data_IF_301925421776
#
_entry.id   IF_301925421776
#
_cell.length_a   1.000
_cell.length_b   1.000
_cell.length_c   1.000
_cell.angle_alpha   90.00
_cell.angle_beta   90.00
_cell.angle_gamma   90.00
#
_symmetry.space_group_name_H-M   'P 1'
#
loop_
_entity.id
_entity.type
_entity.pdbx_description
1 polymer ?
#
# COMPACT_ATOMS: atom_id res chain seq x y z
N UNK A 1 -10.95 44.53 -0.14
CA UNK A 1 -10.05 43.55 -1.86
C UNK A 1 -9.24 42.34 -1.15
N UNK A 2 -9.37 41.37 -1.60
CA UNK A 2 -8.31 40.01 -1.05
C UNK A 2 -6.90 40.45 -1.11
N UNK A 3 -6.25 40.35 0.02
CA UNK A 3 -4.90 40.25 -0.17
C UNK A 3 -4.34 38.70 -1.05
N UNK A 4 -3.66 39.09 -2.23
CA UNK A 4 -2.45 37.74 -2.85
C UNK A 4 -2.20 36.59 -1.99
N UNK A 5 -1.18 36.91 -1.27
CA UNK A 5 -1.36 35.80 0.02
C UNK A 5 -2.41 34.95 0.29
N UNK A 6 -3.70 35.61 0.68
CA UNK A 6 -4.75 35.05 1.13
C UNK A 6 -5.79 34.12 -0.16
N UNK A 7 -5.46 34.52 -1.39
CA UNK A 7 -6.13 33.99 -3.12
C UNK A 7 -4.85 32.52 -3.32
N UNK A 8 -3.79 32.58 -2.77
CA UNK A 8 -2.58 31.85 -2.87
C UNK A 8 -2.92 30.75 -1.93
N UNK A 9 -3.36 30.93 -0.58
CA UNK A 9 -3.88 30.32 0.71
C UNK A 9 -5.19 29.37 0.05
N UNK A 10 -6.37 29.64 -0.39
CA UNK A 10 -7.26 29.36 -0.56
C UNK A 10 -7.31 28.68 -1.90
N UNK A 11 -5.91 28.78 -2.76
CA UNK A 11 -5.92 28.11 -3.98
C UNK A 11 -5.30 26.59 -3.43
N UNK A 12 -4.08 26.74 -2.93
CA UNK A 12 -3.75 25.91 -1.93
C UNK A 12 -4.90 24.43 -1.46
N UNK A 13 -5.57 25.34 -0.28
CA UNK A 13 -6.50 24.41 0.34
C UNK A 13 -7.01 23.93 -0.73
N UNK A 14 -7.81 24.59 -1.86
CA UNK A 14 -8.71 23.83 -3.07
C UNK A 14 -7.83 23.02 -3.57
N UNK A 15 -6.84 22.70 -4.08
CA UNK A 15 -6.15 21.79 -4.67
C UNK A 15 -5.73 20.83 -3.70
N UNK A 16 -5.53 21.29 -2.51
CA UNK A 16 -5.18 19.69 -1.48
C UNK A 16 -6.52 19.10 -1.56
N UNK A 17 -7.54 19.40 -0.83
CA UNK A 17 -8.97 18.70 -1.01
C UNK A 17 -9.00 18.22 -2.32
N UNK A 18 -9.27 18.56 -3.66
CA UNK A 18 -9.10 18.27 -5.18
C UNK A 18 -8.64 16.79 -4.97
N UNK A 19 -7.14 16.43 -4.50
CA UNK A 19 -6.26 15.37 -4.95
C UNK A 19 -6.75 14.45 -3.28
N UNK A 20 -6.87 14.74 -2.22
CA UNK A 20 -7.69 13.86 -1.43
C UNK A 20 -8.65 13.38 -1.85
N UNK A 21 -9.93 14.12 -2.46
CA UNK A 21 -10.77 13.31 -3.15
C UNK A 21 -10.59 12.25 -4.15
N UNK A 22 -9.26 12.92 -5.36
CA UNK A 22 -9.34 11.98 -6.08
C UNK A 22 -8.77 10.54 -5.49
N UNK A 23 -7.51 10.90 -4.45
CA UNK A 23 -7.02 9.30 -4.10
C UNK A 23 -8.19 8.54 -3.02
N UNK A 24 -9.25 9.32 -2.50
CA UNK A 24 -10.00 8.69 -1.47
C UNK A 24 -10.98 7.33 -2.59
N UNK A 25 -11.48 8.21 -3.97
CA UNK A 25 -11.99 7.09 -5.01
C UNK A 25 -11.41 6.27 -5.05
N UNK A 26 -9.95 6.34 -5.59
CA UNK A 26 -9.96 5.30 -5.78
C UNK A 26 -9.23 4.43 -5.06
N UNK A 27 -8.97 5.00 -3.70
CA UNK A 27 -8.93 3.47 -2.64
C UNK A 27 -10.27 3.16 -2.65
N UNK A 28 -11.20 3.60 -2.44
CA UNK A 28 -12.75 2.83 -2.36
C UNK A 28 -13.03 2.25 -3.61
N UNK A 29 -12.75 2.23 -4.86
CA UNK A 29 -12.42 1.55 -5.56
C UNK A 29 -11.69 0.19 -5.75
N UNK A 30 -10.81 0.50 -5.49
CA UNK A 30 -9.76 -0.68 -4.83
C UNK A 30 -10.65 -2.02 -3.88
N UNK A 31 -10.77 -1.49 -2.80
CA UNK A 31 -11.90 -2.16 -1.36
C UNK A 31 -12.81 -2.58 -2.26
N UNK A 32 -13.45 -1.66 -2.65
CA UNK A 32 -15.18 -2.59 -3.56
C UNK A 32 -13.92 -3.65 -4.81
N UNK A 33 -13.24 -3.82 -5.11
CA UNK A 33 -12.54 -4.96 -5.76
C UNK A 33 -12.92 -4.22 -7.46
N UNK A 34 -13.14 -3.00 -7.95
CA UNK A 34 -13.18 -2.87 -9.06
C UNK A 34 -12.05 -2.26 -10.10
N UNK A 35 -10.65 -2.47 -9.21
CA UNK A 35 -9.56 -2.31 -9.73
C UNK A 35 -8.96 -3.62 -9.89
N UNK A 36 -8.19 -4.23 -11.00
CA UNK A 36 -7.37 -5.04 -11.80
C UNK A 36 -5.70 -4.92 -11.47
N UNK A 37 -5.36 -3.79 -10.98
CA UNK A 37 -3.70 -3.87 -10.99
C UNK A 37 -3.52 -3.00 -9.51
N UNK A 38 -2.55 -3.13 -8.65
CA UNK A 38 -1.67 -2.62 -7.46
C UNK A 38 -1.98 -1.01 -7.72
N UNK A 39 -1.90 0.07 -6.59
CA UNK A 39 -1.54 1.10 -6.78
C UNK A 39 0.05 1.21 -6.84
N UNK A 40 0.38 2.38 -7.52
CA UNK A 40 2.14 2.65 -7.42
C UNK A 40 1.66 3.70 -6.80
N UNK A 41 2.40 3.21 -5.46
CA UNK A 41 2.52 3.94 -4.20
C UNK A 41 3.72 5.45 -4.60
N UNK A 42 4.54 5.38 -5.55
CA UNK A 42 5.27 7.11 -5.88
C UNK A 42 4.54 7.55 -6.49
N UNK A 43 3.47 7.13 -7.53
CA UNK A 43 2.45 8.11 -7.83
C UNK A 43 1.56 8.66 -7.11
N UNK A 44 1.05 8.03 -6.00
CA UNK A 44 0.23 8.13 -4.86
C UNK A 44 0.95 9.45 -3.68
N UNK A 45 2.27 9.11 -3.25
CA UNK A 45 3.15 10.12 -3.21
C UNK A 45 3.10 11.79 -3.54
N UNK A 46 3.18 11.31 -4.81
CA UNK A 46 3.29 12.75 -5.43
C UNK A 46 2.34 13.07 -5.53
N UNK A 47 0.95 12.67 -5.98
CA UNK A 47 -0.13 13.35 -5.99
C UNK A 47 -0.77 14.10 -5.06
N UNK A 48 -0.36 13.31 -3.71
CA UNK A 48 -0.60 13.91 -2.23
C UNK A 48 0.29 15.13 -1.69
N UNK A 49 1.76 15.01 -2.35
CA UNK A 49 2.54 15.82 -1.75
C UNK A 49 3.00 15.40 -0.55
N UNK A 50 2.84 13.62 -0.56
CA UNK A 50 3.31 12.93 0.58
C UNK A 50 4.79 13.24 1.47
N UNK A 51 5.01 14.34 2.37
CA UNK A 51 6.89 14.76 2.64
C UNK A 51 6.55 14.31 4.72
N UNK A 52 5.98 14.30 5.01
CA UNK A 52 5.53 14.34 6.56
C UNK A 52 5.72 12.70 6.60
N UNK A 53 6.16 11.46 7.46
CA UNK A 53 6.05 10.29 8.68
C UNK A 53 6.56 10.28 9.38
N UNK A 54 5.70 9.09 9.74
CA UNK A 54 6.06 8.51 11.25
C UNK A 54 5.81 7.42 11.43
N UNK A 55 6.54 6.87 12.47
CA UNK A 55 6.62 5.48 12.63
C UNK A 55 5.92 4.89 13.68
N UNK A 56 4.80 3.86 12.81
CA UNK A 56 4.19 3.40 14.13
C UNK A 56 4.10 1.96 14.38
N UNK A 57 5.86 1.48 14.26
CA UNK A 57 5.85 0.39 14.86
C UNK A 57 4.90 -1.14 14.61
N UNK A 58 5.54 -2.24 15.32
CA UNK A 58 5.02 -3.45 14.38
C UNK A 58 3.30 -3.44 15.10
N UNK A 59 2.25 -3.95 14.09
CA UNK A 59 0.82 -3.82 13.94
C UNK A 59 0.24 -5.04 12.84
N UNK A 60 -0.33 -5.62 13.48
CA UNK A 60 -1.42 -6.29 12.73
C UNK A 60 -2.32 -5.67 11.73
N UNK A 61 -2.23 -5.94 10.76
CA UNK A 61 -3.27 -4.98 9.56
C UNK A 61 -4.00 -5.67 9.07
N UNK A 62 -4.89 -5.12 8.24
CA UNK A 62 -5.64 -6.68 7.29
C UNK A 62 -5.06 -6.33 6.03
N UNK A 63 -5.28 -7.27 5.42
CA UNK A 63 -4.91 -8.08 4.39
C UNK A 63 -5.82 -7.31 3.17
N UNK A 64 -7.48 -6.98 3.19
CA UNK A 64 -7.57 -6.00 2.37
C UNK A 64 -7.61 -4.71 2.50
N UNK A 65 -6.92 -3.88 3.25
CA UNK A 65 -6.81 -2.64 3.28
C UNK A 65 -5.16 -2.61 2.45
N UNK A 66 -4.52 -3.40 1.86
CA UNK A 66 -3.25 -3.60 0.97
C UNK A 66 -3.69 -3.24 -0.24
N UNK A 67 -3.76 -2.16 -1.00
CA UNK A 67 -4.09 -1.67 -2.03
C UNK A 67 -2.69 -1.33 -3.10
N UNK A 68 -1.68 -1.79 -2.61
CA UNK A 68 -0.47 -1.42 -3.53
C UNK A 68 1.05 -1.70 -3.35
N UNK A 69 2.08 -1.51 -3.92
CA UNK A 69 3.33 -1.60 -3.72
C UNK A 69 4.25 -0.23 -4.29
N UNK A 70 5.67 -0.44 -3.67
CA UNK A 70 6.39 0.04 -4.13
C UNK A 70 7.77 -0.48 -4.83
N UNK A 71 7.28 -0.22 -5.76
CA UNK A 71 8.14 -1.21 -7.31
C UNK A 71 7.48 -2.42 -7.35
N UNK A 72 7.89 -3.15 -8.56
CA UNK A 72 7.39 -4.86 -8.64
C UNK A 72 5.55 -4.87 -8.53
N UNK A 73 5.33 -3.75 -8.71
CA UNK A 73 4.03 -3.93 -8.79
C UNK A 73 3.37 -4.61 -9.88
N UNK A 74 4.15 -4.45 -11.06
CA UNK A 74 4.01 -4.78 -12.38
C UNK A 74 4.31 -6.57 -12.44
N UNK A 75 5.12 -6.93 -11.54
CA UNK A 75 5.03 -8.34 -11.00
C UNK A 75 4.04 -9.59 -10.38
N UNK A 76 3.30 -8.56 -10.18
CA UNK A 76 1.91 -9.46 -8.97
C UNK A 76 0.69 -8.80 -9.41
N UNK A 77 -0.14 -9.36 -9.28
CA UNK A 77 -1.43 -9.13 -9.83
C UNK A 77 -2.34 -8.23 -8.74
N UNK A 78 -3.40 -7.85 -8.74
CA UNK A 78 -3.79 -7.49 -7.25
C UNK A 78 -4.14 -8.16 -5.96
N UNK A 79 -4.06 -9.73 -5.79
CA UNK A 79 -3.70 -10.21 -5.42
C UNK A 79 -2.81 -10.51 -4.73
N UNK A 80 -2.00 -10.10 -5.28
CA UNK A 80 -0.55 -10.18 -5.36
C UNK A 80 0.28 -11.58 -5.91
N UNK A 81 -0.79 -12.25 -6.40
CA UNK A 81 -0.39 -13.18 -7.29
C UNK A 81 0.55 -13.21 -7.99
N UNK A 82 1.85 -13.89 -8.08
CA UNK A 82 3.22 -13.29 -9.24
C UNK A 82 2.30 -13.75 -10.80
N UNK A 83 2.65 -12.44 -11.46
CA UNK A 83 1.90 -12.52 -12.98
C UNK A 83 3.22 -13.49 -14.07
N UNK A 84 4.38 -13.40 -13.77
CA UNK A 84 5.11 -14.18 -14.32
C UNK A 84 5.75 -15.04 -13.75
N UNK A 85 5.32 -16.82 -14.42
CA UNK A 85 5.98 -18.00 -14.06
C UNK A 85 7.17 -17.89 -14.41
N UNK A 86 8.37 -17.51 -13.44
CA UNK A 86 9.99 -17.72 -13.66
C UNK A 86 10.11 -18.42 -12.73
N UNK A 87 11.30 -19.42 -12.84
CA UNK A 87 11.63 -20.56 -11.47
C UNK A 87 12.19 -20.06 -10.38
N UNK A 88 12.91 -18.66 -10.33
CA UNK A 88 13.12 -18.06 -9.32
C UNK A 88 12.26 -17.40 -8.52
N UNK A 89 11.11 -17.25 -8.77
CA UNK A 89 9.64 -16.51 -8.04
C UNK A 89 9.24 -17.42 -7.57
N UNK A 90 9.04 -18.94 -8.55
CA UNK A 90 8.38 -20.02 -7.99
C UNK A 90 9.13 -20.48 -6.17
N UNK A 91 10.05 -20.76 -6.84
CA UNK A 91 11.22 -21.19 -5.93
C UNK A 91 10.96 -20.31 -4.54
N UNK A 92 10.74 -19.18 -4.46
CA UNK A 92 10.85 -17.72 -3.53
C UNK A 92 9.30 -18.56 -2.93
N UNK A 93 8.35 -18.52 -3.97
CA UNK A 93 6.81 -18.33 -3.63
C UNK A 93 6.81 -19.55 -2.38
N UNK A 94 7.29 -20.94 -3.00
CA UNK A 94 7.43 -21.99 -2.44
C UNK A 94 8.11 -21.79 -0.88
N UNK A 95 9.00 -21.44 -0.76
CA UNK A 95 10.11 -21.22 0.18
C UNK A 95 9.41 -20.34 1.39
N UNK A 96 8.44 -19.44 1.01
CA UNK A 96 7.66 -18.55 1.96
C UNK A 96 6.36 -19.51 2.32
N UNK A 97 5.85 -19.97 1.09
CA UNK A 97 4.36 -20.99 2.17
C UNK A 97 5.23 -21.54 2.78
N UNK A 98 5.95 -22.66 2.69
CA UNK A 98 6.59 -23.32 3.66
C UNK A 98 7.21 -23.09 4.90
N UNK A 99 7.90 -22.06 5.08
CA UNK A 99 7.98 -20.83 6.53
C UNK A 99 6.92 -20.65 7.24
N UNK A 100 5.44 -19.87 6.44
CA UNK A 100 4.28 -20.31 6.72
C UNK A 100 4.01 -21.23 7.55
N UNK A 101 4.42 -22.40 7.18
CA UNK A 101 3.36 -23.68 7.60
C UNK A 101 4.54 -23.69 8.40
N UNK A 102 5.60 -23.20 9.21
CA UNK A 102 5.88 -23.99 10.03
C UNK A 102 6.14 -23.24 11.40
N UNK A 103 7.07 -23.48 12.33
CA UNK A 103 6.68 -22.62 14.04
C UNK A 103 7.52 -21.64 13.84
N UNK A 104 8.76 -21.05 12.92
CA UNK A 104 9.14 -20.13 12.41
C UNK A 104 8.93 -18.98 12.10
N UNK A 105 7.60 -18.99 11.44
CA UNK A 105 6.69 -17.86 10.56
C UNK A 105 7.70 -16.80 9.95
N UNK A 106 7.08 -15.79 9.46
CA UNK A 106 8.20 -14.84 9.22
C UNK A 106 8.05 -13.58 9.63
N UNK A 107 9.23 -12.77 9.02
CA UNK A 107 9.63 -11.52 9.79
C UNK A 107 8.01 -10.50 9.38
N UNK A 108 7.93 -9.65 9.96
CA UNK A 108 7.02 -8.64 9.42
C UNK A 108 7.12 -7.94 7.72
N UNK A 109 6.36 -7.86 7.37
CA UNK A 109 6.07 -7.09 6.18
C UNK A 109 6.45 -5.54 6.49
N UNK A 110 6.92 -4.68 5.77
CA UNK A 110 7.15 -3.28 5.84
C UNK A 110 5.87 -2.58 5.01
N UNK A 111 5.08 -1.42 5.67
CA UNK A 111 4.16 -0.99 4.54
C UNK A 111 3.94 0.55 4.84
N UNK A 112 3.98 1.07 4.02
CA UNK A 112 3.39 2.61 4.14
C UNK A 112 2.21 2.94 3.98
N UNK A 113 1.52 3.21 5.06
CA UNK A 113 0.37 3.82 5.40
C UNK A 113 -0.12 5.14 4.86
N UNK A 114 -1.32 5.06 4.42
CA UNK A 114 -2.05 6.66 3.60
C UNK A 114 -3.47 6.90 4.41
N UNK A 115 -3.80 7.40 5.20
CA UNK A 115 -5.18 7.43 5.33
C UNK A 115 -5.51 5.84 6.16
N UNK A 116 -6.58 5.10 5.49
CA UNK A 116 -6.81 3.84 5.76
C UNK A 116 -6.33 2.56 4.78
N UNK A 117 -5.07 3.03 4.05
CA UNK A 117 -4.99 2.01 3.17
C UNK A 117 -3.08 2.02 3.27
N UNK A 118 -3.09 0.82 3.18
CA UNK A 118 -1.46 0.05 2.81
C UNK A 118 -0.60 -0.07 1.40
N UNK A 119 0.29 0.20 1.38
CA UNK A 119 1.26 -0.10 0.57
C UNK A 119 2.58 -1.03 0.56
N UNK A 120 2.79 -2.11 0.18
CA UNK A 120 4.25 -2.91 0.43
C UNK A 120 5.14 -2.16 0.02
N UNK A 121 6.02 -1.71 1.22
CA UNK A 121 7.37 -1.20 0.91
C UNK A 121 8.09 -2.77 0.73
N UNK A 122 8.44 -3.91 1.39
CA UNK A 122 8.28 -5.29 1.44
C UNK A 122 7.75 -6.12 1.58
N UNK A 123 8.17 -7.24 1.67
CA UNK A 123 7.45 -8.27 1.73
C UNK A 123 6.19 -8.79 0.40
N UNK A 124 6.19 -8.68 -0.48
CA UNK A 124 4.93 -8.81 -1.94
C UNK A 124 5.00 -9.98 -1.49
N UNK A 125 5.52 -11.07 -1.87
CA UNK A 125 5.73 -12.65 -1.17
C UNK A 125 4.95 -13.41 -0.31
N UNK A 126 5.18 -12.41 0.83
CA UNK A 126 4.49 -12.84 2.30
C UNK A 126 3.23 -12.60 2.26
N UNK A 127 2.71 -11.25 1.53
CA UNK A 127 1.24 -11.12 1.09
C UNK A 127 0.45 -11.83 0.29
N UNK A 128 1.28 -12.82 -0.55
CA UNK A 128 1.02 -13.59 -1.81
C UNK A 128 0.29 -14.77 -0.95
N UNK A 129 1.35 -15.35 -0.14
CA UNK A 129 0.85 -16.48 0.28
C UNK A 129 0.02 -16.40 1.57
N UNK A 130 -0.11 -14.96 2.90
CA UNK A 130 -1.12 -15.18 3.40
C UNK A 130 -2.47 -14.95 2.67
N UNK A 131 -2.42 -14.21 1.57
CA UNK A 131 -4.00 -14.56 0.80
C UNK A 131 -4.48 -15.72 0.28
N UNK A 132 -3.18 -16.60 -0.08
CA UNK A 132 -3.30 -17.75 -0.12
C UNK A 132 -4.02 -19.09 0.49
N UNK A 133 -3.25 -18.61 1.72
CA UNK A 133 -3.86 -18.95 3.24
C UNK A 133 -5.34 -18.33 3.55
N UNK A 134 -5.88 -17.87 2.89
CA UNK A 134 -7.25 -17.11 3.36
C UNK A 134 -6.90 -16.17 4.37
N UNK A 135 -5.40 -15.82 5.00
CA UNK A 135 -5.68 -15.12 6.17
C UNK A 135 -6.28 -13.63 6.16
N UNK A 136 -7.05 -13.28 7.27
CA UNK A 136 -7.65 -11.67 7.15
C UNK A 136 -6.52 -10.57 7.56
N UNK A 137 -6.03 -10.88 8.39
CA UNK A 137 -4.30 -9.90 9.06
C UNK A 137 -3.06 -10.63 8.44
N UNK A 138 -2.40 -9.93 8.27
CA UNK A 138 -0.49 -9.85 8.56
C UNK A 138 -0.06 -8.74 9.49
N UNK A 139 1.28 -9.61 10.10
CA UNK A 139 2.14 -8.29 10.99
C UNK A 139 2.84 -7.63 10.05
N UNK A 140 3.06 -6.47 10.36
CA UNK A 140 3.45 -5.06 9.33
C UNK A 140 4.35 -4.23 10.34
N UNK A 141 5.67 -3.62 10.13
CA UNK A 141 5.99 -2.65 10.55
C UNK A 141 5.57 -1.32 9.54
N UNK A 142 4.75 -0.33 10.44
CA UNK A 142 3.70 0.70 9.50
C UNK A 142 5.02 2.03 9.35
N UNK A 143 4.89 2.53 8.41
CA UNK A 143 5.10 4.10 8.43
C UNK A 143 4.29 4.55 7.81
N UNK A 144 3.51 5.57 8.71
CA UNK A 144 2.52 6.46 8.22
C UNK A 144 2.76 7.77 7.20
N UNK A 145 2.57 8.06 6.08
CA UNK A 145 2.66 9.27 5.54
C UNK A 145 1.43 10.19 5.41
N UNK A 146 1.91 11.66 6.02
CA UNK A 146 0.32 12.29 6.35
C UNK A 146 0.16 12.92 5.06
N UNK A 147 -1.05 12.85 4.98
CA UNK A 147 -1.50 14.49 3.53
C UNK A 147 -1.31 15.93 4.42
N UNK A 148 -0.88 16.83 3.26
CA UNK A 148 -1.09 17.60 3.92
C UNK A 148 -2.31 18.47 3.86
N UNK A 149 -2.57 18.90 4.89
CA UNK A 149 -3.69 20.05 4.95
C UNK A 149 -3.92 20.59 4.01
#
# INVERSE_FOLDING_TARGET
MMNIDMLSSISNEKFSEARRRAFLRTALRFLRGESKELLPFDEIRSQLRLKHSRDLGIQEIALDKIVGSIGRYEDFTREFFPRRDNESVELRWRRIYDLTNSLEGFPPIEVFKVGEVYFVRDGNHRVSVARANEAKTIEAHVIEYLSPI
#
